data_IF_501961612617
#
_entry.id   IF_501961612617
#
_cell.length_a   1.000
_cell.length_b   1.000
_cell.length_c   1.000
_cell.angle_alpha   90.00
_cell.angle_beta   90.00
_cell.angle_gamma   90.00
#
_symmetry.space_group_name_H-M   'P 1'
#
loop_
_entity.id
_entity.type
_entity.pdbx_description
1 polymer ?
#
# COMPACT_ATOMS: atom_id res chain seq x y z
N UNK A 1 -40.55 36.86 31.14
CA UNK A 1 -39.55 36.31 29.29
C UNK A 1 -38.37 35.93 29.58
N UNK A 2 -38.29 34.14 30.10
CA UNK A 2 -36.66 33.68 29.99
C UNK A 2 -35.90 34.04 29.19
N UNK A 3 -34.64 35.08 29.10
CA UNK A 3 -34.14 35.23 28.34
C UNK A 3 -33.42 33.87 28.18
N UNK A 4 -33.39 33.43 26.54
CA UNK A 4 -32.33 32.11 26.23
C UNK A 4 -30.95 32.63 26.26
N UNK A 5 -30.19 32.53 27.28
CA UNK A 5 -28.88 32.92 26.51
C UNK A 5 -28.33 32.26 25.63
N UNK A 6 -28.50 32.76 24.02
CA UNK A 6 -27.64 31.85 22.81
C UNK A 6 -25.79 32.59 23.22
N UNK A 7 -25.29 32.03 23.66
CA UNK A 7 -23.82 32.99 24.18
C UNK A 7 -22.87 31.52 24.14
N UNK A 8 -23.12 30.02 23.69
CA UNK A 8 -21.96 29.13 24.35
C UNK A 8 -21.85 28.34 22.70
N UNK A 9 -22.94 27.76 21.80
CA UNK A 9 -23.03 26.97 20.86
C UNK A 9 -21.93 27.52 19.98
N UNK A 10 -21.22 28.97 19.62
CA UNK A 10 -20.49 28.84 18.65
C UNK A 10 -18.91 28.83 19.07
N UNK A 11 -18.49 28.91 20.32
CA UNK A 11 -17.55 28.76 21.59
C UNK A 11 -16.99 27.48 20.67
N UNK A 12 -17.99 26.39 21.29
CA UNK A 12 -17.61 25.04 21.27
C UNK A 12 -17.33 24.68 19.47
N UNK A 13 -18.06 25.30 18.76
CA UNK A 13 -18.28 24.69 16.95
C UNK A 13 -16.91 25.10 16.81
N UNK A 14 -15.99 26.47 17.25
CA UNK A 14 -14.54 26.72 16.73
C UNK A 14 -13.59 26.33 17.47
N UNK A 15 -13.61 25.61 18.79
CA UNK A 15 -12.49 25.02 19.29
C UNK A 15 -12.97 23.12 18.46
N UNK A 16 -14.22 22.90 18.44
CA UNK A 16 -14.25 21.57 17.88
C UNK A 16 -13.42 21.35 15.89
N UNK A 17 -13.46 23.00 15.31
CA UNK A 17 -12.96 22.85 13.90
C UNK A 17 -11.81 23.47 13.57
N UNK A 18 -11.08 24.03 15.28
CA UNK A 18 -9.71 23.95 14.92
C UNK A 18 -8.79 22.63 15.04
N UNK A 19 -9.76 21.69 16.24
CA UNK A 19 -9.18 20.76 16.29
C UNK A 19 -9.13 19.78 15.10
N UNK A 20 -10.12 19.80 14.75
CA UNK A 20 -10.12 18.81 13.69
C UNK A 20 -8.95 19.33 12.20
N UNK A 21 -8.87 20.41 12.28
CA UNK A 21 -7.91 21.02 11.23
C UNK A 21 -6.19 20.59 11.60
N UNK A 22 -6.29 20.83 13.50
CA UNK A 22 -5.00 20.32 13.34
C UNK A 22 -4.57 18.69 13.35
N UNK A 23 -5.88 18.24 13.77
CA UNK A 23 -5.76 16.57 13.33
C UNK A 23 -5.18 16.19 12.14
N UNK A 24 -6.05 16.87 10.95
CA UNK A 24 -6.06 16.37 9.43
C UNK A 24 -4.58 17.10 9.21
N UNK A 25 -4.01 18.05 9.80
CA UNK A 25 -2.21 17.86 9.59
C UNK A 25 -1.43 17.18 10.16
N UNK A 26 -1.63 16.68 11.45
CA UNK A 26 -1.04 15.80 11.84
C UNK A 26 -0.92 14.08 10.75
N UNK A 27 -2.12 13.79 10.27
CA UNK A 27 -2.45 12.75 9.87
C UNK A 27 -1.88 13.03 8.59
N UNK A 28 -1.88 14.10 7.39
CA UNK A 28 -1.27 14.69 6.52
C UNK A 28 0.52 14.21 6.86
N UNK A 29 1.22 14.74 7.55
CA UNK A 29 2.86 14.62 8.20
C UNK A 29 3.26 13.37 8.76
N UNK A 30 2.09 12.49 9.28
CA UNK A 30 2.33 11.06 9.65
C UNK A 30 2.48 10.41 8.66
N UNK A 31 1.39 10.87 8.05
CA UNK A 31 1.10 9.92 6.42
C UNK A 31 2.47 10.30 5.47
N UNK A 32 3.07 11.42 5.27
CA UNK A 32 4.43 11.80 4.24
C UNK A 32 5.72 11.21 5.25
N UNK A 33 5.65 11.32 6.64
CA UNK A 33 6.58 10.49 7.04
C UNK A 33 6.70 8.97 6.54
N UNK A 34 5.67 8.41 6.52
CA UNK A 34 5.46 7.04 6.56
C UNK A 34 5.83 6.76 4.96
N UNK A 35 5.83 7.13 4.25
CA UNK A 35 5.68 7.22 2.78
C UNK A 35 7.02 7.79 2.26
N UNK A 36 7.82 9.01 2.87
CA UNK A 36 9.22 8.85 2.53
C UNK A 36 10.07 7.90 3.33
N UNK A 37 9.94 7.16 4.74
CA UNK A 37 10.71 6.09 5.25
C UNK A 37 10.35 4.83 4.56
N UNK A 38 9.45 4.31 3.39
CA UNK A 38 9.19 3.22 2.41
C UNK A 38 10.31 3.67 1.57
N UNK A 39 9.67 4.30 1.10
CA UNK A 39 10.34 5.20 -0.25
C UNK A 39 12.04 4.83 0.00
N UNK A 40 12.38 5.52 1.57
CA UNK A 40 14.10 5.32 1.94
C UNK A 40 14.74 3.79 1.69
N UNK A 41 13.55 3.04 2.56
CA UNK A 41 14.00 1.66 2.55
C UNK A 41 13.76 1.05 1.29
N UNK A 42 13.07 1.25 0.09
CA UNK A 42 13.40 0.68 -1.18
C UNK A 42 14.69 1.64 -2.25
N UNK A 43 15.29 2.36 -2.09
CA UNK A 43 16.20 3.17 -2.87
C UNK A 43 17.47 2.12 -1.80
N UNK A 44 17.40 1.80 -0.37
CA UNK A 44 18.41 1.58 -0.14
C UNK A 44 18.54 -0.31 -0.46
N UNK A 45 17.87 -1.21 -1.07
CA UNK A 45 17.61 -1.79 -1.76
C UNK A 45 18.69 -1.90 -2.95
N UNK A 46 18.84 -0.70 -3.87
CA UNK A 46 19.39 -0.98 -5.32
C UNK A 46 18.15 -2.00 -6.22
N UNK A 47 17.23 -2.37 -6.11
CA UNK A 47 16.61 -2.87 -6.79
C UNK A 47 15.86 -2.28 -8.12
N UNK A 48 16.26 -2.94 -9.33
CA UNK A 48 15.69 -1.80 -11.00
C UNK A 48 14.96 -3.03 -10.85
N UNK A 49 13.41 -2.95 -12.01
CA UNK A 49 12.98 -3.04 -12.50
C UNK A 49 13.27 -4.09 -13.51
N UNK A 50 13.23 -5.34 -13.40
CA UNK A 50 13.63 -6.44 -14.26
C UNK A 50 12.65 -6.29 -15.61
N UNK A 51 13.71 -6.39 -16.58
CA UNK A 51 12.93 -6.51 -18.15
C UNK A 51 11.72 -7.99 -18.14
N UNK A 52 10.77 -7.87 -18.49
CA UNK A 52 9.72 -8.81 -18.52
C UNK A 52 10.33 -10.07 -19.62
N UNK A 53 10.38 -9.41 -21.22
CA UNK A 53 11.25 -10.36 -21.88
C UNK A 53 12.01 -8.94 -22.75
N UNK A 54 12.67 -9.23 -23.64
CA UNK A 54 13.79 -8.62 -24.51
C UNK A 54 12.75 -7.84 -25.23
N UNK A 55 11.96 -8.07 -26.13
CA UNK A 55 11.24 -7.79 -27.00
C UNK A 55 10.18 -6.73 -26.24
N UNK A 56 9.80 -7.65 -25.26
CA UNK A 56 8.63 -6.63 -24.53
C UNK A 56 9.28 -6.27 -22.50
N UNK A 57 10.24 -5.35 -22.49
CA UNK A 57 10.74 -5.20 -21.14
C UNK A 57 9.44 -4.84 -20.26
N UNK A 58 8.89 -4.03 -20.62
CA UNK A 58 7.68 -3.12 -19.71
C UNK A 58 8.03 -1.72 -19.13
N UNK A 59 6.95 -1.11 -19.30
CA UNK A 59 7.18 0.51 -19.11
C UNK A 59 7.83 0.91 -18.19
N UNK A 60 8.09 0.11 -17.17
CA UNK A 60 8.99 0.58 -15.90
C UNK A 60 10.22 -0.44 -16.05
N UNK A 61 10.62 -0.85 -16.36
CA UNK A 61 12.09 -1.83 -17.08
C UNK A 61 13.24 -1.12 -17.05
N UNK A 62 13.99 -1.36 -16.35
CA UNK A 62 15.22 -0.67 -15.69
C UNK A 62 15.18 0.60 -14.93
N UNK A 63 14.19 0.83 -14.69
CA UNK A 63 13.33 2.43 -13.66
C UNK A 63 14.17 1.35 -11.91
N UNK A 64 14.80 2.37 -11.31
CA UNK A 64 14.75 2.28 -9.71
C UNK A 64 13.46 2.05 -8.86
N UNK A 65 13.51 0.80 -8.11
CA UNK A 65 12.50 0.74 -7.38
C UNK A 65 12.00 1.12 -5.93
N UNK A 66 11.00 2.54 -6.27
CA UNK A 66 11.87 3.51 -5.17
C UNK A 66 9.82 3.95 -4.95
N UNK A 67 8.85 3.46 -5.50
CA UNK A 67 7.68 4.02 -5.34
C UNK A 67 6.63 3.05 -5.38
N UNK A 68 5.23 2.56 -5.29
CA UNK A 68 4.52 1.90 -5.79
C UNK A 68 4.38 1.10 -6.81
N UNK A 69 4.54 2.14 -7.92
CA UNK A 69 4.42 1.53 -9.40
C UNK A 69 5.65 0.41 -9.76
N UNK A 70 6.90 1.09 -9.25
CA UNK A 70 7.62 0.50 -9.70
C UNK A 70 8.43 -1.01 -8.71
N UNK A 71 7.51 -0.92 -7.55
CA UNK A 71 7.46 -2.07 -6.69
C UNK A 71 6.67 -3.00 -7.48
N UNK A 72 5.30 -2.89 -7.72
CA UNK A 72 4.48 -3.95 -8.14
C UNK A 72 4.78 -4.40 -9.46
N UNK A 73 5.74 -3.20 -10.80
CA UNK A 73 5.92 -3.92 -11.99
C UNK A 73 7.39 -4.50 -11.64
N UNK A 74 8.09 -4.62 -10.46
CA UNK A 74 9.30 -5.66 -10.17
C UNK A 74 8.88 -6.70 -9.71
N UNK A 75 7.85 -7.17 -8.74
CA UNK A 75 6.82 -8.07 -8.46
C UNK A 75 6.35 -8.70 -9.68
N UNK A 76 5.79 -8.21 -10.19
CA UNK A 76 5.26 -9.09 -11.36
C UNK A 76 5.90 -9.60 -12.66
N UNK A 77 7.41 -8.85 -12.85
CA UNK A 77 8.26 -9.37 -13.21
C UNK A 77 8.94 -10.68 -13.23
N UNK A 78 9.54 -10.51 -11.45
CA UNK A 78 9.58 -11.48 -10.64
C UNK A 78 8.87 -12.77 -10.90
N UNK A 79 7.60 -12.79 -11.05
CA UNK A 79 6.35 -13.97 -11.19
C UNK A 79 6.40 -14.46 -12.26
N UNK A 80 7.07 -13.40 -13.09
CA UNK A 80 7.19 -13.59 -14.55
C UNK A 80 8.12 -14.84 -15.11
N UNK A 81 9.59 -13.93 -14.76
CA UNK A 81 10.66 -15.00 -14.79
C UNK A 81 10.36 -16.40 -13.80
N UNK A 82 9.76 -16.22 -12.74
CA UNK A 82 9.44 -17.55 -11.80
C UNK A 82 8.89 -18.62 -12.70
N UNK A 83 7.93 -18.20 -13.21
CA UNK A 83 7.21 -18.75 -14.14
C UNK A 83 7.69 -19.34 -15.33
N UNK A 84 8.18 -18.48 -16.11
CA UNK A 84 8.93 -19.23 -17.19
C UNK A 84 10.00 -20.05 -16.89
N UNK A 85 11.25 -19.75 -15.79
CA UNK A 85 11.71 -21.01 -15.27
C UNK A 85 11.12 -22.09 -15.16
N UNK A 86 9.85 -22.03 -14.03
CA UNK A 86 9.33 -23.78 -13.76
C UNK A 86 8.98 -23.70 -14.84
N UNK A 87 8.60 -23.81 -16.16
CA UNK A 87 7.58 -24.04 -17.18
C UNK A 87 6.38 -23.81 -16.73
N UNK A 88 5.61 -22.82 -15.91
CA UNK A 88 4.83 -22.58 -15.45
C UNK A 88 4.11 -23.49 -13.80
N UNK A 89 4.81 -24.37 -13.70
CA UNK A 89 4.48 -25.03 -12.20
C UNK A 89 4.67 -24.10 -11.07
N UNK A 90 3.99 -24.15 -9.99
CA UNK A 90 3.36 -23.90 -9.04
C UNK A 90 4.92 -24.12 -7.77
N UNK A 91 5.19 -23.61 -6.63
CA UNK A 91 6.01 -24.11 -5.81
C UNK A 91 5.24 -25.53 -5.14
N UNK A 92 4.16 -25.79 -5.06
CA UNK A 92 4.01 -27.16 -4.76
C UNK A 92 3.59 -28.45 -5.85
N UNK A 93 3.44 -27.70 -6.83
CA UNK A 93 3.59 -28.94 -8.05
C UNK A 93 5.19 -29.22 -8.42
N UNK A 94 6.08 -27.99 -8.13
CA UNK A 94 7.63 -28.41 -8.00
C UNK A 94 8.04 -29.49 -7.29
N UNK A 95 6.98 -29.68 -6.26
CA UNK A 95 7.81 -30.55 -4.89
C UNK A 95 6.66 -31.85 -5.47
N UNK A 96 5.64 -31.75 -6.07
CA UNK A 96 5.06 -32.91 -6.43
C UNK A 96 6.03 -33.97 -7.36
N UNK A 97 6.62 -32.46 -8.75
CA UNK A 97 7.19 -33.20 -9.59
C UNK A 97 8.66 -34.47 -9.18
N UNK A 98 9.68 -33.28 -8.25
CA UNK A 98 10.67 -33.82 -7.78
C UNK A 98 10.64 -35.25 -6.73
N UNK A 99 9.13 -35.21 -6.53
CA UNK A 99 9.29 -36.58 -5.46
C UNK A 99 8.44 -37.57 -6.45
N UNK A 100 8.02 -37.42 -7.63
CA UNK A 100 7.67 -38.18 -8.87
C UNK A 100 9.01 -38.58 -9.57
N UNK A 101 9.96 -37.44 -10.21
CA UNK A 101 11.40 -37.98 -10.24
C UNK A 101 11.84 -39.08 -9.82
N UNK A 102 11.95 -38.35 -8.47
CA UNK A 102 12.41 -39.29 -7.31
C UNK A 102 12.26 -40.62 -7.47
N UNK A 103 10.92 -41.22 -7.14
CA UNK A 103 10.14 -41.92 -7.81
C UNK A 103 10.45 -43.45 -8.59
N UNK A 104 10.29 -42.35 -9.71
CA UNK A 104 10.92 -43.09 -11.55
C UNK A 104 12.18 -43.49 -11.19
N UNK A 105 12.96 -42.84 -10.57
CA UNK A 105 14.41 -43.03 -10.70
C UNK A 105 14.81 -43.92 -9.61
N UNK A 106 13.91 -44.40 -8.77
CA UNK A 106 13.95 -45.31 -7.08
C UNK A 106 13.41 -46.85 -7.97
N UNK A 107 12.56 -46.28 -8.70
CA UNK A 107 11.69 -47.64 -9.47
C UNK A 107 13.04 -48.18 -10.60
N UNK A 108 13.79 -47.39 -11.39
CA UNK A 108 14.98 -47.66 -12.20
C UNK A 108 15.77 -48.65 -11.31
N UNK A 109 16.09 -48.06 -10.44
CA UNK A 109 17.25 -49.08 -9.46
C UNK A 109 18.20 -48.73 -9.06
N UNK A 110 17.94 -46.95 -9.04
CA UNK A 110 18.94 -46.11 -8.67
C UNK A 110 18.75 -45.88 -7.04
N UNK A 111 20.37 -46.04 -6.70
CA UNK A 111 20.65 -45.73 -5.13
C UNK A 111 20.12 -44.49 -4.73
N UNK A 112 19.66 -44.23 -3.38
CA UNK A 112 18.72 -42.96 -2.89
C UNK A 112 20.55 -41.92 -2.92
N UNK A 113 21.57 -42.43 -2.71
CA UNK A 113 22.63 -41.69 -3.07
C UNK A 113 22.57 -41.03 -4.20
N UNK A 114 22.53 -41.38 -5.16
CA UNK A 114 22.87 -40.77 -6.77
C UNK A 114 21.49 -40.25 -6.98
N UNK A 115 20.62 -40.50 -7.07
CA UNK A 115 18.90 -40.18 -6.90
C UNK A 115 19.42 -38.37 -6.21
N UNK A 116 19.95 -38.51 -5.05
CA UNK A 116 20.08 -36.66 -4.55
C UNK A 116 21.18 -36.24 -5.67
N UNK A 117 21.99 -37.16 -6.08
CA UNK A 117 22.56 -36.04 -7.30
C UNK A 117 22.34 -35.99 -8.65
N UNK A 118 21.37 -36.58 -8.52
CA UNK A 118 20.93 -36.76 -10.54
C UNK A 118 20.62 -35.38 -10.64
N UNK A 119 21.22 -35.00 -12.08
CA UNK A 119 20.70 -33.55 -12.71
C UNK A 119 19.60 -33.09 -13.01
N UNK A 120 18.56 -34.08 -12.61
CA UNK A 120 17.38 -32.97 -13.39
C UNK A 120 16.59 -33.35 -11.68
N UNK A 121 16.87 -33.83 -10.63
CA UNK A 121 16.21 -33.69 -9.63
C UNK A 121 16.89 -32.50 -8.81
N UNK A 122 18.08 -32.18 -9.13
CA UNK A 122 18.83 -31.09 -8.33
C UNK A 122 18.50 -30.04 -9.40
N UNK A 123 18.28 -30.03 -10.59
CA UNK A 123 17.45 -28.74 -11.47
C UNK A 123 16.62 -28.13 -10.77
N UNK A 124 15.60 -29.03 -10.71
CA UNK A 124 13.94 -28.90 -10.39
C UNK A 124 14.08 -28.32 -8.52
N UNK A 125 14.86 -28.95 -7.68
CA UNK A 125 14.79 -28.56 -6.46
C UNK A 125 15.33 -26.87 -6.49
N UNK A 126 16.45 -26.74 -7.09
CA UNK A 126 17.07 -24.94 -7.57
C UNK A 126 15.85 -24.25 -8.27
N UNK A 127 14.95 -25.21 -9.64
CA UNK A 127 14.06 -24.17 -10.03
C UNK A 127 12.66 -23.88 -8.53
N UNK A 128 12.77 -25.15 -7.45
CA UNK A 128 11.61 -24.46 -6.41
C UNK A 128 12.24 -23.69 -4.90
N UNK A 129 13.33 -23.91 -5.02
CA UNK A 129 14.34 -22.50 -4.19
C UNK A 129 14.13 -21.19 -5.07
N UNK A 130 14.29 -20.89 -6.00
CA UNK A 130 14.41 -20.01 -6.96
C UNK A 130 12.58 -19.55 -6.71
N UNK A 131 11.76 -20.19 -7.15
CA UNK A 131 10.88 -19.75 -6.77
C UNK A 131 9.96 -19.19 -5.59
N UNK A 132 10.61 -20.46 -4.73
CA UNK A 132 10.53 -19.63 -2.75
C UNK A 132 10.91 -18.12 -2.79
N UNK A 133 12.29 -17.72 -3.09
CA UNK A 133 13.13 -16.92 -3.37
C UNK A 133 12.47 -15.83 -3.88
N UNK A 134 11.85 -15.67 -4.87
CA UNK A 134 10.94 -14.81 -5.74
C UNK A 134 9.35 -14.76 -4.75
N UNK A 135 8.44 -15.51 -4.79
CA UNK A 135 7.38 -15.37 -3.79
C UNK A 135 7.62 -15.11 -2.61
N UNK A 136 9.11 -14.52 -1.63
CA UNK A 136 9.28 -13.86 -0.90
C UNK A 136 9.62 -12.37 -1.60
N UNK A 137 10.64 -12.66 -2.46
CA UNK A 137 10.88 -10.77 -2.88
C UNK A 137 9.73 -10.12 -3.17
N UNK A 138 8.31 -11.19 -4.06
CA UNK A 138 6.98 -10.65 -4.19
C UNK A 138 6.50 -10.12 -3.09
N UNK A 139 6.34 -11.20 -2.14
CA UNK A 139 6.05 -10.71 -0.96
C UNK A 139 5.82 -9.12 -0.16
N UNK A 140 7.34 -8.95 -0.23
CA UNK A 140 7.69 -7.80 0.26
C UNK A 140 7.89 -6.79 -0.25
N UNK A 141 7.84 -7.13 -1.76
CA UNK A 141 7.84 -5.87 -2.50
C UNK A 141 5.87 -5.33 -2.68
N UNK A 142 5.03 -6.29 -2.82
CA UNK A 142 3.50 -5.87 -1.95
C UNK A 142 3.57 -5.25 -0.72
N UNK A 143 4.07 -5.80 -0.18
CA UNK A 143 4.05 -5.20 1.54
C UNK A 143 4.39 -4.07 1.48
N UNK A 144 5.56 -3.49 0.48
CA UNK A 144 5.84 -1.68 0.56
C UNK A 144 4.77 -1.20 -0.62
N UNK A 145 4.15 -1.63 -1.31
CA UNK A 145 3.37 -1.22 -2.20
C UNK A 145 1.89 -1.07 -1.52
N UNK A 146 1.22 -2.03 0.00
CA UNK A 146 0.28 -2.01 0.56
C UNK A 146 0.58 -0.91 1.59
N UNK A 147 1.93 -0.88 2.34
CA UNK A 147 2.30 0.72 2.69
C UNK A 147 2.31 1.68 2.06
N UNK A 148 2.39 2.06 1.04
CA UNK A 148 1.91 3.36 0.36
C UNK A 148 0.74 3.25 0.33
N UNK A 149 -0.24 2.77 0.36
CA UNK A 149 -1.63 2.77 -0.41
C UNK A 149 -2.74 3.21 1.26
N UNK A 150 -1.78 2.51 2.59
CA UNK A 150 -1.76 3.16 3.92
C UNK A 150 -1.47 4.62 4.10
N UNK A 151 -0.43 5.04 3.49
CA UNK A 151 -0.18 6.36 3.74
C UNK A 151 -0.79 7.00 3.27
N UNK A 152 -0.78 6.98 1.68
CA UNK A 152 -1.99 7.93 1.24
C UNK A 152 -3.66 7.32 1.36
N UNK A 153 -4.46 7.24 1.86
CA UNK A 153 -4.85 6.78 2.88
C UNK A 153 -5.72 8.05 4.21
N UNK A 154 -3.88 7.91 4.72
CA UNK A 154 -4.23 8.49 6.17
C UNK A 154 -3.81 10.20 5.56
N UNK A 155 -3.08 10.48 4.54
CA UNK A 155 -3.21 11.71 4.14
C UNK A 155 -4.38 12.39 3.73
N UNK A 156 -4.99 11.44 2.89
CA UNK A 156 -6.52 11.25 2.09
C UNK A 156 -7.17 11.47 3.73
N UNK A 157 -7.37 11.08 4.48
CA UNK A 157 -7.97 11.30 5.71
C UNK A 157 -7.70 12.59 6.39
N UNK A 158 -6.17 12.91 6.12
CA UNK A 158 -6.13 14.29 7.03
C UNK A 158 -6.23 15.23 6.26
N UNK A 159 -6.54 15.30 4.82
CA UNK A 159 -7.12 16.49 3.95
C UNK A 159 -8.58 16.35 4.06
N UNK A 160 -9.60 15.54 4.17
CA UNK A 160 -11.09 15.02 5.28
C UNK A 160 -11.40 15.78 6.11
N UNK A 161 -10.52 15.50 7.10
CA UNK A 161 -10.69 16.48 8.35
C UNK A 161 -10.34 18.06 8.58
N UNK A 162 -9.38 18.33 7.50
CA UNK A 162 -9.15 19.66 7.49
C UNK A 162 -10.50 20.61 6.57
N UNK A 163 -10.87 19.29 5.65
CA UNK A 163 -12.20 20.41 4.61
C UNK A 163 -13.47 20.32 5.60
N UNK A 164 -13.58 19.48 6.43
CA UNK A 164 -14.48 19.35 7.68
C UNK A 164 -14.37 20.59 8.77
N UNK A 165 -13.19 20.12 9.07
CA UNK A 165 -13.49 21.33 9.98
C UNK A 165 -13.28 22.95 9.36
N UNK A 166 -12.76 22.79 8.50
CA UNK A 166 -12.76 24.37 7.26
C UNK A 166 -14.22 24.91 7.34
N UNK A 167 -15.18 24.10 7.10
CA UNK A 167 -17.18 23.64 6.66
C UNK A 167 -17.48 24.46 8.23
N UNK A 168 -16.98 23.94 9.18
CA UNK A 168 -17.33 24.01 10.19
C UNK A 168 -16.95 24.98 11.11
N UNK A 169 -15.63 25.34 10.71
CA UNK A 169 -15.34 27.15 10.48
C UNK A 169 -16.36 28.37 10.23
N UNK A 170 -16.67 28.00 8.91
CA UNK A 170 -17.35 28.57 8.31
C UNK A 170 -18.75 28.86 8.80
N UNK A 171 -19.50 27.74 9.18
CA UNK A 171 -20.41 27.79 9.32
C UNK A 171 -21.03 28.54 10.72
N UNK A 172 -19.61 28.49 11.60
CA UNK A 172 -19.72 29.32 12.68
C UNK A 172 -19.40 30.38 13.29
N UNK A 173 -19.16 31.13 12.12
CA UNK A 173 -18.52 32.60 12.02
C UNK A 173 -19.98 33.43 11.70
N UNK A 174 -21.45 32.96 11.10
CA UNK A 174 -22.64 33.52 10.77
C UNK A 174 -23.34 34.69 11.69
N UNK A 175 -23.26 35.54 11.77
CA UNK A 175 -23.71 36.28 12.86
C UNK A 175 -25.28 36.62 12.47
N UNK A 176 -26.65 35.85 13.03
CA UNK A 176 -27.68 36.52 12.83
C UNK A 176 -27.68 37.87 13.31
N UNK A 177 -27.56 38.86 12.68
CA UNK A 177 -28.22 39.97 12.44
C UNK A 177 -29.48 39.49 12.71
N UNK A 178 -30.03 40.21 14.10
CA UNK A 178 -31.66 39.90 14.35
C UNK A 178 -32.35 41.41 14.06
N UNK A 179 -32.72 41.65 13.15
CA UNK A 179 -33.48 42.72 13.14
C UNK A 179 -34.13 43.67 13.87
N UNK A 180 -33.95 44.77 14.76
CA UNK A 180 -34.78 44.75 15.83
C UNK A 180 -35.97 44.82 15.35
N UNK A 181 -37.19 44.73 16.86
CA UNK A 181 -38.20 44.76 16.78
C UNK A 181 -38.75 46.40 16.21
N UNK A 182 -39.46 46.82 15.25
CA UNK A 182 -40.17 48.01 14.68
C UNK A 182 -40.88 48.35 15.87
N UNK A 183 -40.79 48.86 16.76
CA UNK A 183 -41.81 49.57 17.77
C UNK A 183 -43.00 50.24 17.11
N UNK A 184 -44.20 49.63 16.92
CA UNK A 184 -45.23 50.32 16.43
C UNK A 184 -45.64 51.59 17.61
N UNK A 185 -45.00 52.55 17.32
CA UNK A 185 -45.43 53.79 18.07
C UNK A 185 -47.55 54.01 17.66
N UNK A 186 -47.78 53.32 18.76
CA UNK A 186 -49.57 54.16 19.14
C UNK A 186 -49.52 55.15 18.92
N UNK A 187 -49.77 55.73 18.09
CA UNK A 187 -50.60 56.93 18.13
C UNK A 187 -52.54 57.12 18.48
N UNK A 188 -52.30 58.28 19.67
CA UNK A 188 -53.52 58.31 20.06
C UNK A 188 -54.94 58.72 19.39
#
# INVERSE_FOLDING_TARGET
MSNVTVTDRFKGARIIALLAIIAGVVLIVAGGITWGTVTSQLKDEKITVAPVTADEPGSLANKDVQDPFTAFAQAEAIKHHALTATKGLTYAQLGDTINAKKAELKAAGTSDADIAKDKDVLALTGQRTTSMNGSFLRSSLFTSVVAYGIAALVMGLGILFILVGYAIRVLAVKPETVGAPVAVATRV
#
